data_IF_690085471997
#
_entry.id   IF_690085471997
#
_cell.length_a   1.000
_cell.length_b   1.000
_cell.length_c   1.000
_cell.angle_alpha   90.00
_cell.angle_beta   90.00
_cell.angle_gamma   90.00
#
_symmetry.space_group_name_H-M   'P 1'
#
loop_
_entity.id
_entity.type
_entity.pdbx_description
1 polymer ?
#
# COMPACT_ATOMS: atom_id res chain seq x y z
N UNK A 1 29.75 16.07 17.37
CA UNK A 1 29.04 17.35 18.14
C UNK A 1 27.51 16.74 18.44
N UNK A 2 27.57 16.34 20.28
CA UNK A 2 26.44 15.62 20.39
C UNK A 2 25.26 16.42 20.50
N UNK A 3 25.34 17.65 20.96
CA UNK A 3 24.02 18.42 20.67
C UNK A 3 23.62 18.38 19.17
N UNK A 4 24.36 18.49 18.28
CA UNK A 4 23.69 18.81 16.88
C UNK A 4 22.71 17.02 16.62
N UNK A 5 23.63 16.08 16.91
CA UNK A 5 22.95 14.73 16.43
C UNK A 5 21.64 14.32 17.56
N UNK A 6 22.08 14.68 18.56
CA UNK A 6 20.38 14.52 19.30
C UNK A 6 19.26 15.35 18.81
N UNK A 7 20.11 16.30 18.37
CA UNK A 7 18.58 17.11 17.45
C UNK A 7 18.04 17.03 16.19
N UNK A 8 19.17 16.67 15.46
CA UNK A 8 18.54 15.61 14.12
C UNK A 8 18.29 14.37 14.69
N UNK A 9 18.21 13.79 15.16
CA UNK A 9 17.14 12.61 15.75
C UNK A 9 15.90 12.97 16.36
N UNK A 10 15.92 14.14 17.40
CA UNK A 10 14.85 14.45 17.93
C UNK A 10 13.76 14.98 16.83
N UNK A 11 14.27 15.75 15.76
CA UNK A 11 13.56 15.96 14.65
C UNK A 11 12.73 14.83 13.60
N UNK A 12 13.64 14.08 13.74
CA UNK A 12 13.48 13.14 12.45
C UNK A 12 12.61 11.87 13.85
N UNK A 13 12.42 11.93 14.70
CA UNK A 13 11.21 11.21 15.48
C UNK A 13 10.00 11.76 15.37
N UNK A 14 10.14 12.98 15.71
CA UNK A 14 8.97 14.34 15.42
C UNK A 14 8.16 14.23 13.47
N UNK A 15 8.94 14.09 13.11
CA UNK A 15 8.49 13.61 11.64
C UNK A 15 7.72 12.43 11.34
N UNK A 16 8.57 11.39 12.02
CA UNK A 16 7.86 9.97 12.11
C UNK A 16 6.46 9.92 12.28
N UNK A 17 6.61 10.70 14.07
CA UNK A 17 5.12 10.37 14.67
C UNK A 17 4.41 11.27 13.60
N UNK A 18 4.57 12.51 13.62
CA UNK A 18 3.44 13.13 12.51
C UNK A 18 3.03 12.78 11.46
N UNK A 19 4.09 11.47 10.81
CA UNK A 19 3.35 10.93 9.48
C UNK A 19 2.93 9.82 10.11
N UNK A 20 3.26 9.12 10.59
CA UNK A 20 1.95 8.03 11.95
C UNK A 20 1.03 8.29 11.70
N UNK A 21 1.05 9.59 12.64
CA UNK A 21 -0.85 10.07 13.25
C UNK A 21 -1.20 10.34 11.78
N UNK A 22 -0.63 11.15 10.44
CA UNK A 22 -1.63 11.23 9.49
C UNK A 22 -2.03 10.18 8.69
N UNK A 23 -1.14 9.17 8.56
CA UNK A 23 -1.69 7.61 8.31
C UNK A 23 -2.95 6.98 9.31
N UNK A 24 -2.89 7.17 10.18
CA UNK A 24 -3.44 6.31 11.27
C UNK A 24 -5.49 7.12 11.24
N UNK A 25 -5.03 8.58 11.33
CA UNK A 25 -6.16 9.15 10.87
C UNK A 25 -6.91 8.68 9.51
N UNK A 26 -6.01 8.37 8.48
CA UNK A 26 -7.08 8.04 7.01
C UNK A 26 -7.50 7.08 7.25
N UNK A 27 -6.61 6.26 7.82
CA UNK A 27 -7.15 4.76 8.28
C UNK A 27 -8.40 4.21 8.69
N UNK A 28 -7.95 5.24 9.81
CA UNK A 28 -9.15 5.06 10.94
C UNK A 28 -10.44 5.66 10.52
N UNK A 29 -10.87 6.13 9.34
CA UNK A 29 -11.93 6.35 8.44
C UNK A 29 -12.85 4.72 8.20
N UNK A 30 -14.55 5.35 8.71
CA UNK A 30 -15.10 3.48 8.34
C UNK A 30 -15.00 3.32 7.51
N UNK A 31 -15.04 3.72 6.05
CA UNK A 31 -15.00 3.38 4.78
C UNK A 31 -13.04 3.06 3.77
N UNK A 32 -12.53 3.23 4.84
CA UNK A 32 -10.84 2.58 4.58
C UNK A 32 -10.80 1.54 4.42
N UNK A 33 -10.27 0.92 3.30
CA UNK A 33 -9.82 0.07 2.84
C UNK A 33 -9.20 -1.02 4.11
N UNK A 34 -9.71 -1.87 4.31
CA UNK A 34 -8.75 -3.23 5.03
C UNK A 34 -8.04 -3.75 4.35
N UNK A 35 -7.75 -3.86 3.10
CA UNK A 35 -6.82 -5.18 2.28
C UNK A 35 -6.66 -4.37 1.38
N UNK A 36 -5.39 -4.39 0.72
CA UNK A 36 -4.85 -4.17 -0.56
C UNK A 36 -3.79 -5.40 -1.41
N UNK A 37 -3.48 -5.23 -2.43
CA UNK A 37 -2.55 -6.05 -3.07
C UNK A 37 -1.72 -5.21 -3.49
N UNK A 38 -0.22 -6.03 -3.91
CA UNK A 38 0.83 -5.61 -4.21
C UNK A 38 1.41 -6.32 -5.20
N UNK A 39 2.32 -6.07 -5.74
CA UNK A 39 3.12 -7.13 -6.75
C UNK A 39 4.00 -8.04 -6.14
N UNK A 40 4.87 -6.92 -5.22
CA UNK A 40 5.85 -7.74 -4.54
C UNK A 40 5.10 -7.73 -3.13
N UNK A 41 5.64 -8.25 -1.89
CA UNK A 41 4.94 -7.57 -0.17
C UNK A 41 6.12 -6.78 0.05
N UNK A 42 6.45 -5.55 0.18
CA UNK A 42 7.49 -4.72 0.03
C UNK A 42 6.64 -4.00 1.23
N UNK A 43 5.25 -4.25 1.39
CA UNK A 43 4.60 -3.32 2.54
C UNK A 43 4.15 -3.87 3.67
N UNK A 44 5.03 -5.27 3.97
CA UNK A 44 4.72 -5.75 5.26
C UNK A 44 4.23 -5.14 6.29
N UNK A 45 5.71 -4.46 6.92
CA UNK A 45 5.44 -3.93 8.17
C UNK A 45 4.13 -2.72 8.29
N UNK A 46 4.23 -1.90 6.62
CA UNK A 46 2.92 -1.29 7.12
C UNK A 46 1.67 -1.99 7.11
N UNK A 47 1.68 -2.66 6.55
CA UNK A 47 0.14 -3.71 6.92
C UNK A 47 0.18 -4.25 8.40
N UNK A 48 1.03 -4.51 8.94
CA UNK A 48 0.94 -5.10 9.86
C UNK A 48 1.23 -3.58 11.15
N UNK A 49 1.96 -2.58 10.55
CA UNK A 49 1.50 -1.58 12.01
C UNK A 49 0.18 -1.21 11.99
N UNK A 50 -0.54 -1.14 10.67
CA UNK A 50 -1.98 -0.32 10.74
C UNK A 50 -2.64 -1.57 10.22
N UNK A 51 -2.82 -2.42 10.94
CA UNK A 51 -3.96 -3.95 10.76
C UNK A 51 -4.43 -3.81 9.92
N UNK A 52 -3.67 -3.89 8.64
CA UNK A 52 -4.26 -4.46 6.95
C UNK A 52 -3.96 -5.75 6.38
N UNK A 53 -4.75 -5.99 5.88
CA UNK A 53 -4.15 -7.15 5.17
C UNK A 53 -3.51 -7.13 3.76
N UNK A 54 -2.14 -7.36 3.27
CA UNK A 54 -1.33 -7.35 2.33
C UNK A 54 -1.31 -8.63 1.80
N UNK A 55 -2.09 -8.60 0.09
CA UNK A 55 -2.02 -9.95 -0.84
C UNK A 55 -0.99 -9.60 -1.59
N UNK A 56 -0.32 -10.40 -1.69
CA UNK A 56 0.83 -10.41 -3.02
C UNK A 56 0.14 -10.69 -4.11
N UNK A 57 1.02 -10.46 -5.28
CA UNK A 57 0.38 -10.77 -6.96
C UNK A 57 1.16 -12.30 -7.56
N UNK A 58 2.73 -12.13 -6.85
CA UNK A 58 3.67 -12.90 -6.89
C UNK A 58 3.37 -13.98 -6.54
N UNK A 59 3.66 -15.10 -6.87
CA UNK A 59 3.95 -16.85 -6.32
C UNK A 59 5.49 -17.28 -6.00
N UNK A 60 5.58 -17.00 -4.99
CA UNK A 60 7.36 -17.47 -4.79
C UNK A 60 8.10 -16.73 -5.76
N UNK A 61 7.80 -15.26 -5.53
CA UNK A 61 8.60 -14.37 -6.62
C UNK A 61 9.06 -14.90 -7.80
N UNK A 62 8.04 -15.53 -8.62
CA UNK A 62 7.74 -15.74 -10.27
C UNK A 62 5.96 -15.05 -10.53
N UNK A 63 6.35 -14.65 -11.70
CA UNK A 63 4.45 -14.52 -11.98
C UNK A 63 3.71 -15.48 -11.87
N UNK A 64 2.36 -14.98 -11.47
CA UNK A 64 1.61 -16.26 -11.43
C UNK A 64 0.81 -16.58 -12.22
N UNK A 65 0.47 -18.28 -11.96
CA UNK A 65 -0.09 -18.46 -13.04
C UNK A 65 -1.74 -18.46 -13.17
N UNK A 66 -2.23 -18.93 -14.18
CA UNK A 66 -3.41 -18.51 -14.06
C UNK A 66 -4.75 -19.01 -13.17
N UNK A 67 -3.67 -19.89 -12.70
CA UNK A 67 -4.67 -20.63 -11.76
C UNK A 67 -4.78 -19.44 -10.50
N UNK A 68 -3.48 -19.03 -10.36
CA UNK A 68 -3.24 -18.39 -8.69
C UNK A 68 -3.65 -16.82 -9.25
N UNK A 69 -3.91 -16.92 -10.56
CA UNK A 69 -4.52 -15.09 -11.05
C UNK A 69 -6.11 -15.11 -10.78
N UNK A 70 -6.87 -16.47 -11.15
CA UNK A 70 -8.14 -16.41 -10.61
C UNK A 70 -8.65 -16.33 -9.24
N UNK A 71 -7.41 -17.02 -8.22
CA UNK A 71 -7.35 -17.30 -6.87
C UNK A 71 -7.76 -15.83 -6.38
N UNK A 72 -6.66 -15.00 -7.06
CA UNK A 72 -6.16 -13.44 -6.44
C UNK A 72 -7.66 -12.31 -6.89
N UNK A 73 -8.46 -13.22 -8.06
CA UNK A 73 -9.39 -12.41 -8.39
C UNK A 73 -10.69 -12.69 -7.32
N UNK A 74 -10.94 -13.69 -6.99
CA UNK A 74 -11.90 -13.83 -6.05
C UNK A 74 -11.49 -13.44 -5.10
N UNK A 75 -10.47 -13.70 -4.14
CA UNK A 75 -9.81 -13.01 -3.05
C UNK A 75 -10.27 -11.63 -2.73
N UNK A 76 -9.79 -10.94 -4.29
CA UNK A 76 -9.96 -9.32 -4.15
C UNK A 76 -11.36 -9.20 -4.06
N UNK A 77 -12.54 -9.98 -4.77
CA UNK A 77 -13.53 -9.61 -4.38
C UNK A 77 -13.98 -9.77 -2.91
N UNK A 78 -13.79 -11.08 -2.31
CA UNK A 78 -14.46 -11.86 -0.73
C UNK A 78 -13.61 -10.71 0.00
N UNK A 79 -12.54 -9.88 0.20
CA UNK A 79 -11.77 -9.05 1.28
C UNK A 79 -12.00 -7.38 0.35
N UNK A 80 -12.99 -7.25 -0.44
CA UNK A 80 -13.25 -5.89 -1.22
C UNK A 80 -11.72 -5.17 -0.75
N UNK A 81 -11.26 -5.41 -1.52
CA UNK A 81 -9.80 -5.20 -2.40
C UNK A 81 -10.19 -3.91 -3.00
N UNK A 82 -9.40 -2.64 -2.97
CA UNK A 82 -9.77 -1.79 -3.97
C UNK A 82 -8.87 -0.73 -4.59
N UNK A 83 -7.71 -1.41 -4.44
CA UNK A 83 -6.26 -0.35 -4.72
C UNK A 83 -5.45 -1.78 -5.06
N UNK A 84 -4.62 -1.81 -6.23
CA UNK A 84 -3.70 -2.88 -6.06
C UNK A 84 -2.31 -1.75 -6.43
N UNK A 85 -1.37 -1.72 -5.56
CA UNK A 85 0.01 -0.96 -5.72
C UNK A 85 0.73 -1.99 -6.65
N UNK A 86 1.76 -0.78 -7.71
CA UNK A 86 2.60 -1.82 -8.35
C UNK A 86 3.75 -0.98 -7.86
N UNK A 87 5.27 -1.99 -8.07
CA UNK A 87 6.41 -0.91 -8.41
C UNK A 87 7.21 -0.64 -9.73
N UNK A 88 7.57 0.39 -9.17
CA UNK A 88 8.46 0.73 -11.08
C UNK A 88 9.26 -0.60 -11.45
N UNK A 89 9.84 -1.39 -10.80
CA UNK A 89 10.30 -2.63 -11.39
C UNK A 89 9.42 -4.11 -11.99
N UNK A 90 8.30 -3.74 -11.46
CA UNK A 90 7.83 -5.08 -12.00
C UNK A 90 6.68 -4.85 -13.00
N UNK A 91 6.70 -5.89 -14.04
CA UNK A 91 5.58 -5.84 -15.12
C UNK A 91 3.90 -5.84 -14.11
N UNK A 92 3.24 -4.57 -15.23
CA UNK A 92 1.93 -4.63 -14.22
C UNK A 92 0.67 -5.06 -15.20
N UNK A 93 1.50 -6.27 -16.04
CA UNK A 93 0.00 -6.62 -16.97
C UNK A 93 -0.84 -7.36 -15.94
N UNK A 94 -0.14 -8.03 -14.95
CA UNK A 94 -1.32 -8.91 -14.07
C UNK A 94 -1.76 -8.34 -13.20
N UNK A 95 -1.25 -6.89 -12.91
CA UNK A 95 -2.26 -6.28 -11.87
C UNK A 95 -3.34 -5.47 -12.80
N UNK A 96 -2.99 -5.21 -14.00
CA UNK A 96 -3.86 -4.70 -14.94
C UNK A 96 -5.34 -5.61 -15.03
N UNK A 97 -4.88 -7.02 -15.35
CA UNK A 97 -5.60 -8.15 -15.57
C UNK A 97 -6.87 -8.12 -14.08
N UNK A 98 -6.32 -8.16 -13.11
CA UNK A 98 -7.20 -8.51 -12.35
C UNK A 98 -7.99 -6.93 -11.46
N UNK A 99 -7.67 -5.76 -12.15
CA UNK A 99 -8.07 -4.58 -12.28
C UNK A 99 -8.93 -4.67 -12.97
N UNK A 100 -9.35 -5.15 -13.85
CA UNK A 100 -10.07 -5.07 -15.32
C UNK A 100 -11.49 -6.02 -14.81
N UNK A 101 -10.95 -7.33 -14.34
CA UNK A 101 -12.07 -8.09 -13.51
C UNK A 101 -12.61 -7.64 -12.30
N UNK A 102 -12.25 -6.85 -11.60
CA UNK A 102 -12.33 -6.58 -10.39
C UNK A 102 -12.88 -5.04 -10.59
N UNK A 103 -12.61 -4.33 -11.05
CA UNK A 103 -12.79 -2.87 -10.64
C UNK A 103 -12.19 -2.10 -9.82
N UNK A 104 -11.06 -2.65 -9.42
CA UNK A 104 -9.76 -1.99 -8.41
C UNK A 104 -9.29 -0.85 -9.27
N UNK A 105 -8.33 -0.25 -8.53
CA UNK A 105 -7.44 1.24 -9.02
C UNK A 105 -6.18 0.46 -9.07
N UNK A 106 -5.21 0.76 -9.86
CA UNK A 106 -4.10 0.21 -9.60
C UNK A 106 -3.45 1.59 -9.84
N UNK A 107 -2.28 1.78 -8.84
CA UNK A 107 -1.56 2.95 -8.36
C UNK A 107 -0.37 2.83 -7.86
N UNK A 108 0.62 3.06 -8.99
CA UNK A 108 2.23 3.18 -8.94
C UNK A 108 2.50 3.50 -7.56
N UNK A 109 3.46 2.78 -6.58
CA UNK A 109 4.24 3.33 -5.50
C UNK A 109 5.63 2.70 -5.84
N UNK A 110 6.91 3.57 -5.13
CA UNK A 110 7.68 3.57 -4.81
C UNK A 110 8.41 2.75 -3.79
N UNK A 111 8.60 2.35 -3.21
CA UNK A 111 8.62 1.66 -1.49
C UNK A 111 9.98 2.35 -1.29
N UNK A 112 10.79 2.26 -2.41
CA UNK A 112 12.51 2.69 -1.70
C UNK A 112 12.69 4.46 -1.92
N UNK A 113 11.77 5.27 -2.29
CA UNK A 113 11.76 6.19 -2.72
C UNK A 113 12.48 7.21 -1.39
N UNK A 114 13.35 8.42 -1.84
CA UNK A 114 14.22 9.20 -0.39
C UNK A 114 13.34 9.66 0.02
N UNK A 115 11.91 9.99 -0.30
CA UNK A 115 10.69 10.49 0.64
C UNK A 115 9.64 9.40 0.81
N UNK A 116 10.60 9.14 1.59
CA UNK A 116 9.45 7.97 2.43
C UNK A 116 8.08 8.25 2.77
N UNK A 117 8.17 9.55 3.78
CA UNK A 117 6.79 10.18 3.95
C UNK A 117 5.80 10.64 3.49
N UNK A 118 6.31 10.76 2.12
CA UNK A 118 5.41 11.24 1.11
C UNK A 118 4.60 10.41 0.33
N UNK A 119 5.66 8.81 0.15
CA UNK A 119 4.94 7.63 0.01
C UNK A 119 4.28 6.96 0.53
N UNK A 120 4.16 7.09 1.67
CA UNK A 120 3.55 6.39 3.03
C UNK A 120 2.37 7.02 3.11
N UNK A 121 2.46 8.15 2.62
CA UNK A 121 0.87 9.38 3.06
C UNK A 121 0.28 8.90 1.42
N UNK A 122 1.16 8.83 0.55
CA UNK A 122 0.05 8.23 -0.92
C UNK A 122 -0.51 7.14 -0.83
N UNK A 123 0.43 5.89 -0.74
CA UNK A 123 -0.16 4.98 -0.10
C UNK A 123 -1.46 4.48 0.92
N UNK A 124 -1.68 5.76 1.86
CA UNK A 124 -2.08 5.70 2.76
C UNK A 124 -3.48 6.69 2.69
N UNK A 125 -3.81 7.30 1.33
CA UNK A 125 -4.67 8.64 0.62
C UNK A 125 -5.28 7.31 -0.65
N UNK A 126 -4.59 6.46 -0.89
CA UNK A 126 -5.14 5.74 -1.62
C UNK A 126 -6.11 4.74 -1.41
N UNK A 127 -5.77 4.41 -0.09
CA UNK A 127 -6.54 3.48 1.00
C UNK A 127 -7.56 4.09 1.94
N UNK A 128 -7.49 5.26 1.88
CA UNK A 128 -8.83 6.34 2.58
C UNK A 128 -10.31 6.20 1.41
N UNK A 129 -11.44 6.32 2.70
CA UNK A 129 -12.37 6.34 1.61
C UNK A 129 -12.16 8.36 -0.05
N UNK A 130 -12.65 7.59 -0.87
CA UNK A 130 -12.35 8.30 -1.79
C UNK A 130 -13.68 9.70 -1.38
N UNK A 131 -13.12 10.63 -1.02
CA UNK A 131 -14.30 11.59 -1.40
C UNK A 131 -15.18 11.77 -2.60
N UNK A 132 -16.51 11.44 -1.94
CA UNK A 132 -17.43 11.10 -3.47
C UNK A 132 -17.25 12.41 -4.37
N UNK A 133 -16.51 11.71 -5.00
CA UNK A 133 -16.61 12.58 -6.67
C UNK A 133 -17.96 12.81 -7.00
N UNK A 134 -18.03 13.73 -7.65
CA UNK A 134 -19.31 14.14 -8.56
C UNK A 134 -19.15 13.44 -9.92
#
# INVERSE_FOLDING_TARGET
NEVYYRNRYDSLCQRIQHTDSLIRRQLSAPKAAKAFMIYHPALSYFARDYGLHQISIEEGGKEPSPAHLKALIDLCQAEDVRVIFVQPEFDKRNAETIAQQTGTKVIPINPLSYDWEEEMLNVAKALAPQAATK
#
